data_IF_888603851942
#
_entry.id   IF_888603851942
#
_cell.length_a   1.000
_cell.length_b   1.000
_cell.length_c   1.000
_cell.angle_alpha   90.00
_cell.angle_beta   90.00
_cell.angle_gamma   90.00
#
_symmetry.space_group_name_H-M   'P 1'
#
loop_
_entity.id
_entity.type
_entity.pdbx_description
1 polymer ?
#
# COMPACT_ATOMS: atom_id res chain seq x y z
N UNK A 1 10.85 -4.07 -14.37
CA UNK A 1 10.60 -5.52 -14.41
C UNK A 1 10.89 -5.60 -12.58
N UNK A 2 12.26 -5.01 -11.85
CA UNK A 2 12.45 -5.43 -10.34
C UNK A 2 11.60 -5.26 -9.35
N UNK A 3 10.44 -3.94 -9.83
CA UNK A 3 9.67 -3.26 -9.13
C UNK A 3 8.28 -4.10 -8.65
N UNK A 4 7.71 -5.12 -10.16
CA UNK A 4 6.78 -5.94 -9.44
C UNK A 4 7.08 -6.99 -8.65
N UNK A 5 8.71 -7.70 -8.81
CA UNK A 5 8.81 -8.47 -7.91
C UNK A 5 8.78 -7.96 -6.10
N UNK A 6 9.19 -6.62 -6.37
CA UNK A 6 9.22 -5.80 -5.05
C UNK A 6 7.64 -5.68 -4.32
N UNK A 7 7.18 -5.52 -5.30
CA UNK A 7 5.77 -5.05 -4.75
C UNK A 7 5.22 -6.51 -4.24
N UNK A 8 5.52 -7.25 -4.75
CA UNK A 8 4.53 -8.87 -4.97
C UNK A 8 5.05 -9.43 -3.53
N UNK A 9 6.50 -9.29 -3.41
CA UNK A 9 7.20 -9.82 -2.00
C UNK A 9 7.14 -9.32 -0.97
N UNK A 10 6.85 -7.97 -0.66
CA UNK A 10 6.37 -7.02 0.28
C UNK A 10 4.67 -7.51 0.42
N UNK A 11 4.09 -7.69 -0.24
CA UNK A 11 2.59 -8.31 -0.20
C UNK A 11 2.33 -9.50 0.18
N UNK A 12 3.84 -10.70 0.04
CA UNK A 12 3.26 -11.61 0.59
C UNK A 12 3.65 -11.29 2.45
N UNK A 13 4.78 -10.53 2.70
CA UNK A 13 5.34 -10.08 3.72
C UNK A 13 3.92 -9.26 4.52
N UNK A 14 3.17 -8.63 3.76
CA UNK A 14 1.97 -8.03 4.39
C UNK A 14 0.90 -8.99 4.62
N UNK A 15 0.29 -9.59 3.71
CA UNK A 15 -0.42 -11.15 4.24
C UNK A 15 -0.13 -11.89 5.49
N UNK A 16 1.59 -12.14 5.65
CA UNK A 16 1.81 -12.56 6.96
C UNK A 16 1.80 -12.19 8.39
N UNK A 17 2.09 -11.00 7.95
CA UNK A 17 1.65 -9.89 8.87
C UNK A 17 0.60 -8.52 9.01
N UNK A 18 -0.11 -8.66 8.61
CA UNK A 18 -1.20 -7.60 8.39
C UNK A 18 -1.02 -6.53 9.39
N UNK A 19 -0.61 -6.82 10.92
CA UNK A 19 -0.33 -5.43 11.85
C UNK A 19 0.81 -4.60 11.36
N UNK A 20 1.86 -5.48 11.19
CA UNK A 20 3.15 -4.48 10.65
C UNK A 20 2.65 -4.00 9.16
N UNK A 21 1.75 -4.91 7.80
CA UNK A 21 1.29 -3.44 7.12
C UNK A 21 0.59 -2.16 7.58
N UNK A 22 -0.19 -2.32 8.68
CA UNK A 22 -1.17 -1.15 9.09
C UNK A 22 0.34 -0.23 9.69
N UNK A 23 1.02 -0.76 10.51
CA UNK A 23 1.66 0.21 11.32
C UNK A 23 2.99 0.91 10.00
N UNK A 24 3.16 0.67 8.97
CA UNK A 24 4.30 1.05 8.09
C UNK A 24 3.63 2.31 7.66
N UNK A 25 1.93 1.73 7.09
CA UNK A 25 1.07 2.77 6.23
C UNK A 25 1.09 3.67 7.31
N UNK A 26 0.86 3.40 8.33
CA UNK A 26 0.89 5.01 9.67
C UNK A 26 1.57 5.65 9.13
N UNK A 27 2.90 5.00 9.63
CA UNK A 27 4.38 5.88 9.32
C UNK A 27 4.31 6.44 8.37
N UNK A 28 4.31 5.91 7.25
CA UNK A 28 4.48 5.98 5.76
C UNK A 28 3.41 7.43 5.23
N UNK A 29 2.66 7.48 5.83
CA UNK A 29 1.27 8.79 6.18
C UNK A 29 1.57 10.09 6.76
N UNK A 30 2.41 9.14 8.16
CA UNK A 30 2.95 10.59 8.85
C UNK A 30 3.89 11.49 8.52
N UNK A 31 5.31 10.81 7.80
CA UNK A 31 6.56 10.94 7.91
C UNK A 31 7.09 10.70 6.37
N UNK A 32 6.39 10.00 5.34
CA UNK A 32 7.17 9.42 4.28
C UNK A 32 6.72 10.59 3.39
N UNK A 33 7.37 9.72 1.93
CA UNK A 33 7.52 10.67 0.73
C UNK A 33 6.45 10.03 0.42
N UNK A 34 5.96 10.95 -0.89
CA UNK A 34 4.87 10.43 -1.83
C UNK A 34 4.97 9.38 -2.88
N UNK A 35 6.33 9.42 -2.80
CA UNK A 35 6.62 8.32 -3.49
C UNK A 35 6.99 6.70 -3.09
N UNK A 36 6.99 6.95 -1.58
CA UNK A 36 6.66 6.13 -0.68
C UNK A 36 5.75 5.59 -0.33
N UNK A 37 4.66 6.17 -0.11
CA UNK A 37 3.66 6.66 -0.10
C UNK A 37 2.71 5.97 -0.90
N UNK A 38 3.38 6.24 -2.45
CA UNK A 38 2.80 5.44 -3.89
C UNK A 38 2.86 3.68 -3.53
N UNK A 39 4.43 3.73 -3.18
CA UNK A 39 4.42 2.20 -3.28
C UNK A 39 3.84 1.27 -1.97
N UNK A 40 3.85 1.78 -0.84
CA UNK A 40 3.13 1.04 0.53
C UNK A 40 1.89 0.87 0.02
N UNK A 41 1.11 1.59 -0.70
CA UNK A 41 -0.36 1.58 -1.17
C UNK A 41 -0.22 0.24 -2.27
N UNK A 42 0.60 0.61 -3.36
CA UNK A 42 0.48 -0.55 -4.48
C UNK A 42 0.42 -2.16 -3.61
N UNK A 43 1.49 -2.05 -3.02
CA UNK A 43 1.40 -3.15 -2.18
C UNK A 43 0.56 -3.60 -1.28
N UNK A 44 -0.11 -2.91 -0.50
CA UNK A 44 -1.39 -3.06 0.04
C UNK A 44 -2.45 -3.46 -0.53
N UNK A 45 -2.54 -2.67 -1.89
CA UNK A 45 -3.86 -3.25 -3.06
C UNK A 45 -3.72 -4.82 -3.54
N UNK A 46 -1.72 -4.85 -3.57
CA UNK A 46 -1.41 -6.33 -4.01
C UNK A 46 -1.91 -7.50 -2.89
N UNK A 47 -1.88 -6.56 -1.84
CA UNK A 47 -1.57 -8.00 -0.24
C UNK A 47 -3.18 -8.12 0.12
N UNK A 48 -3.96 -6.89 -0.09
CA UNK A 48 -5.39 -7.31 0.65
C UNK A 48 -6.61 -6.53 -0.44
N UNK A 49 -6.76 -6.22 -1.85
CA UNK A 49 -7.07 -5.75 -2.84
C UNK A 49 -7.94 -4.49 -2.58
N UNK A 50 -8.77 -4.35 -2.91
CA UNK A 50 -9.37 -2.57 -2.60
C UNK A 50 -10.81 -3.03 -1.91
N UNK A 51 -10.60 -3.53 -0.97
CA UNK A 51 -11.87 -3.76 -0.26
C UNK A 51 -11.18 -3.88 1.41
N UNK A 52 -12.46 -3.43 1.99
CA UNK A 52 -12.24 -3.58 3.53
C UNK A 52 -11.55 -1.94 4.23
N UNK A 53 -11.85 -2.07 5.86
CA UNK A 53 -11.31 -0.63 6.92
C UNK A 53 -10.57 -0.18 6.31
N UNK A 54 -9.57 -0.67 5.75
CA UNK A 54 -8.19 -0.42 5.22
C UNK A 54 -8.21 0.80 3.69
N UNK A 55 -9.07 -0.30 2.97
CA UNK A 55 -9.75 0.63 1.87
C UNK A 55 -10.90 2.18 1.73
N UNK A 56 -11.30 1.93 2.72
CA UNK A 56 -12.65 2.63 3.00
C UNK A 56 -11.90 3.55 3.64
N UNK A 57 -10.81 3.93 4.55
CA UNK A 57 -9.92 4.82 4.71
C UNK A 57 -9.22 5.48 3.95
N UNK A 58 -9.24 5.22 2.83
CA UNK A 58 -8.31 5.93 1.95
C UNK A 58 -8.93 7.42 1.72
N UNK A 59 -7.71 8.42 1.48
CA UNK A 59 -8.41 9.97 1.31
C UNK A 59 -8.87 9.78 -0.36
N UNK A 60 -9.27 10.71 -0.95
CA UNK A 60 -9.24 10.90 -2.21
C UNK A 60 -7.95 11.09 -2.86
N UNK A 61 -6.99 11.72 -2.31
CA UNK A 61 -5.78 11.24 -3.16
C UNK A 61 -4.72 10.34 -3.03
N UNK A 62 -5.06 9.38 -1.98
CA UNK A 62 -4.36 8.11 -1.80
C UNK A 62 -4.78 7.17 -2.53
N UNK A 63 -6.46 7.03 -3.24
CA UNK A 63 -7.27 6.57 -4.23
C UNK A 63 -6.64 7.00 -5.30
N UNK A 64 -6.32 8.10 -5.63
CA UNK A 64 -6.12 8.83 -7.07
C UNK A 64 -4.77 8.30 -7.40
N UNK A 65 -3.35 8.27 -6.26
CA UNK A 65 -2.40 8.00 -6.26
C UNK A 65 -2.36 6.11 -6.78
N UNK A 66 -3.03 5.49 -6.66
CA UNK A 66 -3.65 4.06 -7.01
C UNK A 66 -4.46 3.95 -8.32
N UNK A 67 -4.92 5.07 -9.10
CA UNK A 67 -6.04 5.16 -10.54
C UNK A 67 -4.86 5.39 -11.92
N UNK A 68 -3.69 5.94 -11.25
CA UNK A 68 -2.59 6.41 -12.37
C UNK A 68 -1.73 5.58 -13.09
N UNK A 69 -2.14 4.02 -12.23
CA UNK A 69 -1.34 2.80 -13.20
C UNK A 69 -2.48 2.07 -13.74
N UNK A 70 -1.92 2.32 -14.87
CA UNK A 70 -3.05 1.66 -15.94
C UNK A 70 -2.22 1.33 -16.76
#
# INVERSE_FOLDING_TARGET
MKDRSHDQAMAEHFRADPAYAAELLAEVRRDGDPAELAATLRQMAEAFGRAGPWWDGLTDAERAMLEVIK
#
